data_IF_829712083139
#
_entry.id   IF_829712083139
#
_cell.length_a   1.000
_cell.length_b   1.000
_cell.length_c   1.000
_cell.angle_alpha   90.00
_cell.angle_beta   90.00
_cell.angle_gamma   90.00
#
_symmetry.space_group_name_H-M   'P 1'
#
loop_
_entity.id
_entity.type
_entity.pdbx_description
1 polymer ?
#
# COMPACT_ATOMS: atom_id res chain seq x y z
N UNK A 1 35.63 0.54 -58.20
CA UNK A 1 34.86 -0.47 -58.38
C UNK A 1 33.19 -0.23 -57.79
N UNK A 2 32.70 -0.55 -59.04
CA UNK A 2 30.64 -0.68 -58.86
C UNK A 2 30.68 -1.44 -57.61
N UNK A 3 29.32 -1.03 -56.75
CA UNK A 3 27.73 -1.04 -57.31
C UNK A 3 27.05 -1.88 -56.58
N UNK A 4 26.20 -2.25 -55.90
CA UNK A 4 24.96 -1.43 -55.61
C UNK A 4 24.53 -1.69 -54.36
N UNK A 5 23.35 -0.47 -54.57
CA UNK A 5 22.22 -0.70 -53.43
C UNK A 5 21.57 0.75 -53.36
N UNK A 6 20.36 0.93 -54.12
CA UNK A 6 20.11 2.46 -54.41
C UNK A 6 18.79 2.79 -52.82
N UNK A 7 18.36 3.67 -53.00
CA UNK A 7 17.64 4.31 -52.03
C UNK A 7 16.27 4.87 -52.33
N UNK A 8 15.16 6.17 -51.20
CA UNK A 8 13.96 6.52 -51.39
C UNK A 8 13.26 5.89 -49.75
N UNK A 9 12.45 7.14 -49.36
CA UNK A 9 11.83 8.11 -49.92
C UNK A 9 11.26 8.94 -48.67
N UNK A 10 11.62 9.55 -48.51
CA UNK A 10 10.49 11.06 -47.78
C UNK A 10 9.60 11.30 -48.98
N UNK A 11 8.32 11.68 -48.12
CA UNK A 11 7.06 12.28 -48.23
C UNK A 11 5.70 12.45 -47.46
N UNK A 12 5.42 13.07 -47.31
CA UNK A 12 4.34 14.09 -46.62
C UNK A 12 2.99 13.59 -46.81
N UNK A 13 2.51 14.18 -45.58
CA UNK A 13 0.77 13.48 -44.91
C UNK A 13 0.53 15.01 -45.85
N UNK A 14 -0.68 14.88 -46.86
CA UNK A 14 -1.86 16.07 -47.44
C UNK A 14 -3.41 15.77 -46.92
N UNK A 15 -3.44 17.21 -46.49
CA UNK A 15 -5.00 17.33 -46.38
C UNK A 15 -6.12 16.85 -46.68
N UNK A 16 -7.40 16.55 -45.74
CA UNK A 16 -8.85 16.59 -46.09
C UNK A 16 -9.76 15.76 -46.69
N UNK A 17 -10.69 15.62 -46.27
CA UNK A 17 -11.90 14.86 -46.30
C UNK A 17 -12.84 14.61 -45.02
N UNK A 18 -14.16 14.92 -44.71
CA UNK A 18 -15.42 15.21 -43.76
C UNK A 18 -16.40 13.75 -44.09
N UNK A 19 -17.20 13.46 -43.15
CA UNK A 19 -18.14 12.91 -42.67
C UNK A 19 -18.19 11.13 -42.36
N UNK A 20 -19.29 11.17 -41.52
CA UNK A 20 -20.70 11.37 -41.33
C UNK A 20 -21.10 11.84 -39.42
N UNK A 21 -22.06 12.63 -39.91
CA UNK A 21 -22.86 13.26 -37.94
C UNK A 21 -23.80 12.07 -37.14
N UNK A 22 -24.05 11.46 -36.80
CA UNK A 22 -24.88 10.92 -36.22
C UNK A 22 -26.39 11.12 -35.59
N UNK A 23 -27.47 11.43 -35.28
CA UNK A 23 -28.38 11.83 -34.46
C UNK A 23 -28.29 12.04 -33.34
N UNK A 24 -28.35 13.08 -32.99
CA UNK A 24 -28.50 13.31 -30.97
C UNK A 24 -29.97 13.22 -30.45
N UNK A 25 -30.67 12.10 -29.86
CA UNK A 25 -31.80 11.84 -29.63
C UNK A 25 -32.30 13.04 -28.34
N UNK A 26 -31.12 13.68 -28.02
CA UNK A 26 -31.42 14.77 -27.14
C UNK A 26 -30.97 16.14 -27.34
N UNK A 27 -32.17 16.81 -28.87
CA UNK A 27 -31.63 18.17 -29.11
C UNK A 27 -32.48 18.95 -27.59
N UNK A 28 -31.69 19.63 -27.06
CA UNK A 28 -31.31 20.85 -25.81
C UNK A 28 -32.17 22.30 -26.51
N UNK A 29 -32.34 22.35 -27.40
CA UNK A 29 -32.88 23.78 -28.15
C UNK A 29 -34.79 23.92 -28.75
N UNK A 30 -35.15 24.75 -27.77
CA UNK A 30 -36.54 24.91 -27.71
C UNK A 30 -36.44 26.14 -29.54
N UNK A 31 -37.44 24.86 -29.78
CA UNK A 31 -37.99 25.14 -31.40
C UNK A 31 -39.41 25.60 -31.10
N UNK A 32 -40.16 26.70 -31.85
CA UNK A 32 -41.39 27.40 -31.79
C UNK A 32 -42.70 26.20 -32.12
N UNK A 33 -43.08 25.90 -31.53
CA UNK A 33 -44.45 24.98 -31.85
C UNK A 33 -44.81 23.68 -30.99
N UNK A 34 -43.94 23.82 -30.23
CA UNK A 34 -44.22 22.18 -29.28
C UNK A 34 -45.02 22.84 -28.17
N UNK A 35 -46.30 22.59 -27.76
CA UNK A 35 -47.45 23.02 -26.73
C UNK A 35 -47.71 21.59 -25.78
N UNK A 36 -46.55 21.68 -24.79
CA UNK A 36 -47.01 21.04 -23.43
C UNK A 36 -46.68 21.63 -22.14
N UNK A 37 -47.23 22.38 -21.49
CA UNK A 37 -47.64 23.14 -20.19
C UNK A 37 -47.67 21.26 -19.48
N UNK A 38 -47.15 20.94 -18.42
CA UNK A 38 -47.58 21.00 -17.31
C UNK A 38 -46.23 20.69 -16.01
N UNK A 39 -46.26 21.29 -15.00
CA UNK A 39 -45.71 20.70 -13.53
C UNK A 39 -44.26 21.08 -13.33
N UNK A 40 -43.86 22.09 -12.59
CA UNK A 40 -42.73 21.99 -11.55
C UNK A 40 -43.53 21.20 -10.43
N UNK A 41 -43.05 19.78 -10.07
CA UNK A 41 -43.18 19.44 -9.32
C UNK A 41 -41.58 18.74 -9.02
N UNK A 42 -40.83 20.07 -7.72
CA UNK A 42 -40.11 19.08 -7.05
C UNK A 42 -40.65 18.45 -6.59
N UNK A 43 -39.77 16.96 -6.87
CA UNK A 43 -39.68 15.89 -5.84
C UNK A 43 -38.02 15.30 -5.35
N UNK A 44 -37.75 15.39 -4.19
CA UNK A 44 -36.43 15.75 -3.24
C UNK A 44 -35.67 14.49 -4.14
N UNK A 45 -34.59 15.40 -4.85
CA UNK A 45 -33.40 14.25 -5.13
C UNK A 45 -33.08 14.07 -3.59
N UNK A 46 -33.15 12.42 -3.75
CA UNK A 46 -32.64 11.20 -2.72
C UNK A 46 -31.33 11.21 -2.25
N UNK A 47 -30.85 12.08 -1.41
CA UNK A 47 -29.59 12.36 -1.33
C UNK A 47 -29.32 10.85 -0.49
N UNK A 48 -28.95 9.83 -1.67
CA UNK A 48 -28.43 8.23 -1.11
C UNK A 48 -26.86 8.97 0.03
N UNK A 49 -26.90 8.98 1.55
CA UNK A 49 -25.79 8.47 2.26
C UNK A 49 -25.25 7.73 1.74
N UNK A 50 -23.99 7.34 1.18
CA UNK A 50 -23.46 6.62 0.31
C UNK A 50 -22.40 6.09 1.82
N UNK A 51 -22.73 5.65 2.77
CA UNK A 51 -22.02 5.27 3.98
C UNK A 51 -21.12 4.19 3.78
N UNK A 52 -19.67 4.21 3.67
CA UNK A 52 -18.91 3.42 3.42
C UNK A 52 -18.77 2.56 4.77
N UNK A 53 -19.05 1.21 4.61
CA UNK A 53 -18.78 0.07 5.64
C UNK A 53 -17.13 -0.24 5.34
N UNK A 54 -16.90 0.24 6.51
CA UNK A 54 -15.07 -0.47 6.82
C UNK A 54 -15.75 -1.76 6.42
N UNK A 55 -15.01 -2.81 5.28
CA UNK A 55 -14.68 -4.53 5.19
C UNK A 55 -13.95 -5.17 6.02
N UNK A 56 -13.03 -4.46 6.71
CA UNK A 56 -11.80 -4.89 7.55
C UNK A 56 -10.86 -3.87 8.02
N UNK A 57 -10.35 -4.16 8.87
CA UNK A 57 -9.02 -3.35 9.53
C UNK A 57 -7.96 -4.36 9.83
N UNK A 58 -6.52 -4.37 9.26
CA UNK A 58 -5.51 -5.11 9.63
C UNK A 58 -3.87 -4.17 10.58
N UNK A 59 -3.94 -4.89 11.19
CA UNK A 59 -2.87 -4.07 12.36
C UNK A 59 -1.85 -4.75 11.80
N UNK A 60 -0.31 -3.86 11.82
CA UNK A 60 1.01 -4.50 12.32
C UNK A 60 0.48 -4.79 13.75
N UNK A 61 1.44 -5.57 13.87
CA UNK A 61 1.68 -6.42 15.51
C UNK A 61 3.13 -4.99 16.31
N UNK A 62 3.83 -4.77 15.74
CA UNK A 62 5.00 -4.33 16.60
C UNK A 62 4.93 -2.88 16.48
N UNK A 63 4.90 -2.36 17.74
CA UNK A 63 4.50 -1.16 18.07
C UNK A 63 3.72 -0.42 17.95
N UNK A 64 2.50 -1.27 17.21
CA UNK A 64 1.30 -1.02 16.73
C UNK A 64 0.13 -1.03 17.73
N UNK A 65 0.10 -2.32 18.92
CA UNK A 65 -0.71 -3.03 19.33
C UNK A 65 -0.22 -2.84 20.74
N UNK A 66 0.77 -3.18 21.06
CA UNK A 66 1.99 -3.29 22.22
C UNK A 66 3.29 -2.12 22.26
N UNK A 67 3.65 -2.18 23.05
CA UNK A 67 5.15 -1.97 22.90
C UNK A 67 6.30 -2.77 22.69
N UNK A 68 5.77 -3.81 21.47
CA UNK A 68 7.00 -4.60 21.34
C UNK A 68 8.28 -4.54 20.82
N UNK A 69 8.32 -3.15 20.45
CA UNK A 69 9.59 -2.51 20.02
C UNK A 69 11.19 -3.04 20.96
N UNK A 70 11.04 -3.22 22.62
CA UNK A 70 12.10 -3.63 23.42
C UNK A 70 12.14 -4.89 23.14
N UNK A 71 11.22 -5.67 23.36
CA UNK A 71 11.22 -7.24 23.13
C UNK A 71 11.99 -7.70 21.92
N UNK A 72 11.42 -6.57 20.65
CA UNK A 72 12.43 -7.18 19.17
C UNK A 72 13.53 -7.08 19.63
N UNK A 73 14.31 -5.38 20.11
CA UNK A 73 15.98 -5.23 20.25
C UNK A 73 16.17 -5.73 21.12
N UNK A 74 16.05 -6.52 22.31
CA UNK A 74 16.50 -7.71 23.34
C UNK A 74 16.37 -8.64 22.74
N UNK A 75 16.25 -8.95 21.94
CA UNK A 75 16.39 -10.40 20.80
C UNK A 75 16.74 -10.37 19.90
N UNK A 76 16.85 -9.02 19.36
CA UNK A 76 18.21 -9.02 18.03
C UNK A 76 19.71 -8.85 19.01
N UNK A 77 19.71 -8.44 19.96
CA UNK A 77 20.94 -7.49 20.48
C UNK A 77 22.39 -8.93 20.83
N UNK A 78 21.72 -9.83 20.91
CA UNK A 78 22.89 -11.30 21.09
C UNK A 78 23.03 -11.60 20.02
N UNK A 79 21.44 -11.90 18.72
CA UNK A 79 21.86 -12.88 17.95
C UNK A 79 23.05 -12.00 17.00
N UNK A 80 22.80 -10.51 17.16
CA UNK A 80 23.30 -9.86 16.55
C UNK A 80 25.39 -9.70 16.85
N UNK A 81 25.22 -9.65 17.80
CA UNK A 81 26.54 -9.91 18.64
C UNK A 81 27.54 -11.55 18.01
N UNK A 82 26.40 -12.15 18.30
CA UNK A 82 27.06 -13.65 17.73
C UNK A 82 27.16 -13.52 16.18
N UNK A 83 26.76 -13.04 15.24
CA UNK A 83 26.86 -12.81 13.92
C UNK A 83 28.37 -12.06 13.56
N UNK A 84 28.02 -10.61 13.92
CA UNK A 84 28.45 -9.26 13.54
C UNK A 84 29.81 -9.27 14.43
N UNK A 85 30.06 -9.82 15.93
CA UNK A 85 31.34 -9.68 16.90
C UNK A 85 30.66 -8.20 17.32
N UNK A 86 29.95 -7.75 17.29
CA UNK A 86 29.44 -6.17 17.99
C UNK A 86 28.21 -5.94 18.27
N UNK A 87 28.66 -5.13 19.75
CA UNK A 87 27.28 -4.61 20.47
C UNK A 87 26.60 -3.82 19.42
N UNK A 88 25.22 -4.04 19.25
CA UNK A 88 24.37 -3.08 19.01
C UNK A 88 23.09 -2.16 20.01
N UNK A 89 23.24 -0.46 19.83
CA UNK A 89 21.89 -0.48 20.56
C UNK A 89 21.12 -0.49 19.59
N UNK A 90 20.02 0.20 20.42
CA UNK A 90 18.35 0.21 20.33
C UNK A 90 18.52 1.07 19.20
N UNK A 91 18.93 2.16 18.72
CA UNK A 91 18.43 3.28 17.53
C UNK A 91 19.36 2.18 16.30
N UNK A 92 20.25 1.49 16.42
CA UNK A 92 21.04 0.81 15.31
C UNK A 92 20.75 -0.39 15.36
N UNK A 93 19.79 -1.12 16.03
CA UNK A 93 18.64 -2.23 15.72
C UNK A 93 17.78 -1.50 15.20
N UNK A 94 17.27 -0.47 15.48
CA UNK A 94 15.84 0.61 14.95
C UNK A 94 15.83 0.39 13.52
N UNK A 95 17.25 0.57 13.02
CA UNK A 95 18.29 1.67 11.94
C UNK A 95 18.03 0.29 10.72
N UNK A 96 17.96 -0.95 11.29
CA UNK A 96 18.10 -1.86 10.27
C UNK A 96 16.75 -2.77 10.07
N UNK A 97 15.26 -1.83 10.73
CA UNK A 97 14.29 -2.38 9.96
C UNK A 97 13.47 -1.76 9.08
N UNK A 98 12.81 -2.31 8.29
CA UNK A 98 12.17 -2.15 6.45
C UNK A 98 11.93 -3.71 6.55
N UNK A 99 13.20 -4.58 6.33
CA UNK A 99 12.60 -6.05 5.99
C UNK A 99 12.14 -6.63 7.70
N UNK A 100 11.15 -7.69 7.47
CA UNK A 100 10.96 -8.83 8.68
C UNK A 100 12.17 -9.32 9.07
N UNK A 101 12.27 -9.61 10.15
CA UNK A 101 13.41 -10.50 10.99
C UNK A 101 14.30 -11.12 10.32
N UNK A 102 13.19 -11.91 9.53
CA UNK A 102 14.26 -13.42 8.48
C UNK A 102 15.00 -12.60 7.69
N UNK A 103 14.23 -11.08 6.78
CA UNK A 103 14.80 -10.37 5.51
C UNK A 103 16.07 -9.73 6.25
N UNK A 104 16.19 -9.24 7.68
CA UNK A 104 17.92 -8.55 8.68
C UNK A 104 18.75 -9.92 8.34
N UNK A 105 18.23 -10.98 9.10
CA UNK A 105 19.27 -12.06 9.33
C UNK A 105 19.78 -12.52 8.21
N UNK A 106 18.80 -12.68 7.03
CA UNK A 106 19.29 -12.92 5.71
C UNK A 106 20.38 -12.16 5.22
N UNK A 107 20.34 -11.07 5.58
CA UNK A 107 21.35 -9.88 5.09
C UNK A 107 22.74 -9.72 5.81
N UNK A 108 22.49 -9.92 7.08
CA UNK A 108 23.59 -10.01 8.16
C UNK A 108 24.50 -11.22 8.17
N UNK A 109 23.35 -13.00 8.50
CA UNK A 109 24.32 -13.65 8.27
C UNK A 109 24.72 -15.11 7.37
N UNK A 110 23.99 -14.38 6.27
CA UNK A 110 24.30 -14.98 4.90
C UNK A 110 23.27 -16.42 4.61
N UNK A 111 24.02 -17.60 4.57
CA UNK A 111 23.72 -19.25 4.63
C UNK A 111 23.81 -19.43 5.90
N UNK A 112 24.00 -18.46 7.48
CA UNK A 112 23.67 -19.32 8.66
C UNK A 112 22.29 -18.78 8.68
N UNK A 113 21.56 -17.23 8.24
CA UNK A 113 20.16 -17.14 8.88
C UNK A 113 19.14 -17.73 9.56
N UNK A 114 19.03 -19.51 9.21
CA UNK A 114 18.31 -20.51 9.51
C UNK A 114 18.90 -20.71 11.22
N UNK A 115 20.24 -20.64 11.86
CA UNK A 115 20.12 -20.62 12.93
C UNK A 115 20.08 -19.42 13.64
N UNK A 116 20.27 -18.41 13.23
CA UNK A 116 20.65 -17.13 13.83
C UNK A 116 18.67 -16.60 13.94
N UNK A 117 17.79 -17.14 13.27
CA UNK A 117 16.24 -17.10 13.40
C UNK A 117 15.90 -17.94 14.52
N UNK A 118 16.53 -19.17 14.86
CA UNK A 118 15.93 -20.03 15.69
C UNK A 118 16.76 -19.37 17.07
N UNK A 119 17.78 -18.39 17.17
CA UNK A 119 18.20 -18.02 18.11
C UNK A 119 17.68 -17.04 18.50
N UNK A 120 17.07 -15.95 17.55
CA UNK A 120 16.38 -15.09 17.57
C UNK A 120 15.09 -15.05 18.55
N UNK A 121 14.39 -16.43 17.78
CA UNK A 121 12.68 -16.84 18.26
C UNK A 121 13.20 -16.93 19.96
N UNK A 122 14.23 -17.85 20.11
CA UNK A 122 14.39 -17.70 21.06
C UNK A 122 14.76 -17.17 22.13
N UNK A 123 15.58 -16.02 21.90
CA UNK A 123 15.12 -14.69 22.77
C UNK A 123 14.33 -13.71 22.85
N UNK A 124 13.55 -13.98 22.32
CA UNK A 124 11.97 -13.53 21.99
C UNK A 124 11.08 -13.73 22.85
N UNK A 125 10.97 -15.45 22.67
CA UNK A 125 9.92 -15.87 23.69
C UNK A 125 10.74 -15.87 24.79
N UNK A 126 12.04 -15.70 25.22
CA UNK A 126 12.56 -15.68 26.68
C UNK A 126 12.23 -14.28 27.04
N UNK A 127 12.49 -13.30 26.47
CA UNK A 127 11.91 -11.37 27.05
C UNK A 127 10.57 -11.07 26.76
N UNK A 128 9.50 -12.18 26.44
CA UNK A 128 8.14 -11.78 25.69
C UNK A 128 7.22 -10.98 27.31
N UNK A 129 7.45 -11.62 28.49
CA UNK A 129 6.95 -11.10 29.42
C UNK A 129 7.16 -9.39 29.70
N UNK A 130 7.85 -9.24 29.19
CA UNK A 130 8.74 -7.66 29.34
C UNK A 130 7.66 -6.77 28.76
N UNK A 131 6.37 -7.52 27.86
CA UNK A 131 5.31 -6.92 27.36
C UNK A 131 4.13 -7.28 27.32
N UNK A 132 3.64 -7.09 28.68
CA UNK A 132 2.79 -8.00 29.46
C UNK A 132 1.00 -7.69 28.44
N UNK A 133 1.25 -5.98 28.23
CA UNK A 133 -0.52 -5.63 28.19
C UNK A 133 -0.33 -4.83 26.76
N UNK A 134 -1.44 -4.72 25.57
CA UNK A 134 -1.59 -3.39 24.67
C UNK A 134 -0.83 -2.54 25.32
N UNK A 135 -0.97 -1.48 24.48
CA UNK A 135 -0.98 0.14 24.80
C UNK A 135 -2.80 0.38 25.34
N UNK A 136 -2.32 1.24 26.37
CA UNK A 136 -3.88 1.69 26.93
C UNK A 136 -4.75 1.98 26.10
N UNK A 137 -5.71 1.42 26.11
CA UNK A 137 -7.08 1.92 25.12
C UNK A 137 -7.09 1.06 23.95
N UNK A 138 -6.26 0.18 23.81
CA UNK A 138 -6.44 -0.53 22.12
C UNK A 138 -7.17 -2.04 22.45
N UNK A 139 -7.70 -2.48 23.95
CA UNK A 139 -8.73 -3.22 23.89
C UNK A 139 -9.89 -2.62 23.79
N UNK A 140 -9.78 -1.62 24.07
CA UNK A 140 -11.25 -0.98 24.09
C UNK A 140 -11.89 -0.55 22.46
N UNK A 141 -10.50 -0.44 21.85
CA UNK A 141 -10.46 0.06 20.84
C UNK A 141 -11.19 -1.61 19.73
N UNK A 142 -10.42 -2.82 20.17
CA UNK A 142 -10.38 -3.86 19.88
C UNK A 142 -12.07 -4.23 19.68
N UNK A 143 -12.29 -3.90 20.73
CA UNK A 143 -13.37 -4.79 21.25
C UNK A 143 -14.99 -3.92 20.41
N UNK A 144 -14.44 -2.46 19.86
CA UNK A 144 -15.67 -2.11 19.24
C UNK A 144 -15.85 -2.40 17.39
N UNK A 145 -14.60 -2.87 17.17
CA UNK A 145 -14.31 -3.09 15.82
C UNK A 145 -15.06 -4.32 15.11
#
# INVERSE_FOLDING_TARGET
>A
MRAPGSPARDRRYSRTSREPVHPCEHCTERRPGCAVIASEKRRHAKEDDERVSICGVIFDLDGTLADTLPVCCAAFRPVLLDITGREYNDSEIVALFGPNEEGILRRLAGDDWPAAMERFLAEYEANHDTCPAPFEGIDDVLRRI
#
